data_IF_995101391186
#
_entry.id   IF_995101391186
#
_cell.length_a   1.000
_cell.length_b   1.000
_cell.length_c   1.000
_cell.angle_alpha   90.00
_cell.angle_beta   90.00
_cell.angle_gamma   90.00
#
_symmetry.space_group_name_H-M   'P 1'
#
loop_
_entity.id
_entity.type
_entity.pdbx_description
1 polymer ?
#
# COMPACT_ATOMS: atom_id res chain seq x y z
N UNK A 1 -28.49 -10.02 -8.67
CA UNK A 1 -27.41 -11.07 -9.82
C UNK A 1 -26.45 -10.06 -8.97
N UNK A 2 -25.55 -10.37 -7.89
CA UNK A 2 -24.17 -9.21 -7.74
C UNK A 2 -23.30 -10.22 -8.66
N UNK A 3 -22.82 -9.49 -9.58
CA UNK A 3 -21.42 -10.08 -9.75
C UNK A 3 -20.40 -10.01 -8.80
N UNK A 4 -19.82 -10.96 -8.45
CA UNK A 4 -18.76 -11.21 -8.22
C UNK A 4 -17.25 -11.07 -8.45
N UNK A 5 -16.78 -9.92 -8.05
CA UNK A 5 -15.60 -9.47 -8.79
C UNK A 5 -14.36 -10.07 -8.59
N UNK A 6 -14.01 -11.44 -9.28
CA UNK A 6 -13.05 -12.26 -8.72
C UNK A 6 -11.89 -11.29 -8.70
N UNK A 7 -10.93 -10.94 -7.97
CA UNK A 7 -9.56 -10.40 -8.16
C UNK A 7 -8.61 -11.47 -7.77
N UNK A 8 -8.16 -11.46 -8.94
CA UNK A 8 -7.06 -12.54 -9.31
C UNK A 8 -5.40 -12.05 -8.51
N UNK A 9 -5.57 -12.01 -7.10
CA UNK A 9 -3.81 -11.81 -6.53
C UNK A 9 -2.59 -12.70 -7.62
N UNK A 10 -2.53 -11.78 -8.32
CA UNK A 10 -1.02 -12.42 -9.51
C UNK A 10 0.39 -11.70 -8.04
N UNK A 11 0.57 -13.09 -7.08
CA UNK A 11 1.55 -12.32 -6.86
C UNK A 11 2.92 -11.84 -7.50
N UNK A 12 3.31 -10.97 -7.58
CA UNK A 12 4.42 -10.47 -7.98
C UNK A 12 5.41 -10.59 -7.00
N UNK A 13 6.20 -12.04 -7.06
CA UNK A 13 7.17 -12.45 -5.96
C UNK A 13 8.44 -11.43 -6.72
N UNK A 14 8.88 -9.85 -6.55
CA UNK A 14 10.06 -9.37 -6.67
C UNK A 14 11.13 -9.91 -5.52
N UNK A 15 12.17 -10.07 -6.04
CA UNK A 15 13.34 -10.63 -4.81
C UNK A 15 14.07 -10.02 -4.65
N UNK A 16 13.86 -9.31 -3.11
CA UNK A 16 14.53 -8.16 -3.01
C UNK A 16 16.19 -8.47 -3.10
N UNK A 17 16.97 -8.85 -3.82
CA UNK A 17 18.57 -8.86 -3.60
C UNK A 17 18.91 -7.56 -2.95
N UNK A 18 19.48 -7.08 -2.19
CA UNK A 18 20.18 -6.07 -1.73
C UNK A 18 21.60 -6.88 -2.64
N UNK A 19 22.40 -5.96 -3.56
CA UNK A 19 23.48 -6.15 -4.59
C UNK A 19 24.50 -4.55 -4.30
N UNK A 20 24.54 -4.72 -3.02
CA UNK A 20 25.73 -3.64 -3.06
C UNK A 20 26.93 -3.90 -3.83
N UNK A 21 26.83 -3.20 -5.13
CA UNK A 21 28.21 -3.03 -6.18
C UNK A 21 28.20 -1.64 -6.51
N UNK A 22 29.12 -0.92 -6.09
CA UNK A 22 29.64 0.19 -6.57
C UNK A 22 30.12 -0.06 -8.07
N UNK A 23 29.72 0.79 -8.88
CA UNK A 23 30.13 1.31 -10.63
C UNK A 23 29.26 2.02 -10.66
N UNK A 24 29.73 3.78 -11.21
CA UNK A 24 28.52 4.60 -12.25
C UNK A 24 27.78 4.36 -12.86
N UNK A 25 26.68 5.54 -12.70
CA UNK A 25 25.77 6.42 -13.88
C UNK A 25 24.54 5.52 -13.44
N UNK A 26 23.37 5.64 -13.30
CA UNK A 26 22.58 5.81 -12.98
C UNK A 26 21.14 4.71 -11.63
N UNK A 27 21.16 5.28 -10.82
CA UNK A 27 20.89 4.98 -9.54
C UNK A 27 19.16 4.59 -10.24
N UNK A 28 18.60 3.49 -10.46
CA UNK A 28 17.56 2.29 -10.72
C UNK A 28 16.75 2.64 -9.18
N UNK A 29 16.30 3.75 -8.92
CA UNK A 29 16.04 4.26 -8.05
C UNK A 29 14.14 3.77 -8.36
N UNK A 30 13.29 2.82 -7.27
CA UNK A 30 12.49 2.63 -6.65
C UNK A 30 11.24 3.37 -5.77
N UNK A 31 10.46 3.87 -7.04
CA UNK A 31 9.35 4.57 -5.41
C UNK A 31 8.00 4.96 -5.85
N UNK A 32 7.27 4.55 -5.09
CA UNK A 32 5.65 4.74 -5.25
C UNK A 32 5.20 6.19 -5.80
N UNK A 33 4.24 6.19 -7.03
CA UNK A 33 3.18 7.58 -7.24
C UNK A 33 2.02 6.91 -7.60
N UNK A 34 1.34 7.90 -7.84
CA UNK A 34 -0.09 7.76 -8.24
C UNK A 34 0.00 8.56 -9.76
N UNK A 35 -0.64 7.53 -10.68
CA UNK A 35 -0.90 7.99 -11.84
C UNK A 35 -2.12 9.20 -12.09
N UNK A 36 -2.13 10.32 -12.74
CA UNK A 36 -3.01 10.98 -13.46
C UNK A 36 -2.67 11.30 -14.50
N UNK A 37 -3.98 11.11 -15.66
CA UNK A 37 -4.14 11.36 -17.07
C UNK A 37 -4.01 12.76 -17.11
N UNK A 38 -3.16 12.90 -18.58
CA UNK A 38 -2.27 14.28 -18.71
C UNK A 38 -2.84 14.32 -20.06
N UNK A 39 -1.92 15.08 -20.56
CA UNK A 39 -2.31 15.33 -22.25
C UNK A 39 -0.88 14.84 -22.90
N UNK A 40 -0.44 14.35 -21.90
CA UNK A 40 1.26 14.27 -22.87
C UNK A 40 1.62 12.95 -23.73
N UNK A 41 2.84 12.36 -24.11
CA UNK A 41 2.59 11.17 -25.27
C UNK A 41 2.61 10.04 -24.58
N UNK A 42 2.51 10.19 -22.96
CA UNK A 42 2.46 8.84 -22.56
C UNK A 42 0.84 8.66 -21.89
N UNK A 43 -0.17 9.83 -22.31
CA UNK A 43 -1.20 9.78 -21.49
C UNK A 43 -1.61 9.82 -20.25
N UNK A 44 -0.50 9.86 -19.47
CA UNK A 44 0.04 10.02 -17.93
C UNK A 44 1.38 10.75 -17.48
N UNK A 45 0.63 11.15 -15.74
CA UNK A 45 1.94 12.13 -15.46
C UNK A 45 1.91 11.34 -13.99
N UNK A 46 2.91 11.29 -13.10
CA UNK A 46 3.09 10.76 -11.69
C UNK A 46 3.41 11.87 -11.09
N UNK A 47 2.02 11.50 -9.63
CA UNK A 47 1.80 12.16 -8.10
C UNK A 47 2.93 11.64 -7.35
N UNK A 48 3.71 11.89 -7.22
CA UNK A 48 4.80 11.28 -6.09
C UNK A 48 4.72 12.03 -4.81
N UNK A 49 4.99 11.16 -4.13
CA UNK A 49 4.12 10.80 -1.83
C UNK A 49 5.10 12.05 -1.66
N UNK A 50 5.69 13.06 -2.01
CA UNK A 50 6.26 14.26 -1.90
C UNK A 50 5.29 15.04 -2.07
N UNK A 51 4.36 15.13 -3.05
CA UNK A 51 2.69 15.59 -3.68
C UNK A 51 3.55 16.46 -4.93
N UNK A 52 5.08 16.30 -5.58
CA UNK A 52 5.02 16.60 -6.58
C UNK A 52 4.84 15.99 -7.79
N UNK A 53 5.33 16.98 -8.99
CA UNK A 53 5.10 15.97 -10.22
C UNK A 53 5.90 15.40 -10.80
N UNK A 54 6.11 14.48 -11.65
CA UNK A 54 7.06 13.71 -12.68
C UNK A 54 6.28 13.71 -14.06
N UNK A 55 6.71 13.94 -15.00
CA UNK A 55 6.58 13.90 -16.44
C UNK A 55 7.33 12.62 -16.64
N UNK A 56 5.94 11.82 -17.55
CA UNK A 56 7.03 10.28 -18.25
C UNK A 56 7.80 11.07 -19.59
N UNK A 57 8.84 10.71 -19.14
CA UNK A 57 10.14 10.90 -20.40
C UNK A 57 10.46 9.61 -21.89
N UNK A 58 9.79 8.41 -21.12
CA UNK A 58 10.17 7.30 -21.52
C UNK A 58 9.25 6.43 -20.85
N UNK A 59 8.89 5.00 -21.44
CA UNK A 59 8.08 3.94 -20.65
C UNK A 59 8.59 3.05 -21.72
N UNK A 60 9.16 1.79 -21.04
CA UNK A 60 9.81 0.54 -21.77
C UNK A 60 8.01 -0.10 -21.71
N UNK A 61 7.98 -0.27 -23.15
CA UNK A 61 6.76 -1.06 -23.40
C UNK A 61 5.27 -0.35 -23.15
N UNK A 62 4.23 -0.91 -22.99
CA UNK A 62 3.02 -0.02 -22.28
C UNK A 62 2.11 -0.31 -21.38
N UNK A 63 1.95 0.82 -20.65
CA UNK A 63 1.10 0.42 -19.79
C UNK A 63 -0.71 1.15 -19.60
N UNK A 64 -1.42 0.44 -19.85
CA UNK A 64 -2.53 0.85 -19.44
C UNK A 64 -3.00 1.54 -18.22
N UNK A 65 -2.85 2.38 -17.88
CA UNK A 65 -3.22 3.26 -16.53
C UNK A 65 -4.62 3.62 -16.33
N UNK A 66 -5.48 3.68 -15.31
CA UNK A 66 -6.49 4.51 -14.92
C UNK A 66 -6.46 5.32 -14.02
N UNK A 67 -7.22 6.50 -14.02
CA UNK A 67 -6.76 7.87 -13.18
C UNK A 67 -7.19 7.58 -11.72
N UNK A 68 -5.39 7.86 -10.99
CA UNK A 68 -5.41 7.48 -9.76
C UNK A 68 -5.08 6.08 -9.16
N UNK A 69 -4.49 5.32 -10.35
CA UNK A 69 -4.10 4.09 -10.28
C UNK A 69 -2.16 4.32 -9.13
N UNK A 70 -2.53 3.47 -8.11
CA UNK A 70 -1.33 3.43 -7.26
C UNK A 70 0.12 2.54 -7.42
N UNK A 71 0.44 2.88 -8.19
CA UNK A 71 2.31 1.94 -8.37
C UNK A 71 3.40 2.30 -8.01
N UNK A 72 4.05 1.12 -7.76
CA UNK A 72 5.61 1.05 -7.91
C UNK A 72 6.17 1.13 -8.99
N UNK A 73 7.00 2.40 -9.22
CA UNK A 73 7.57 2.56 -10.66
C UNK A 73 9.40 1.78 -10.19
N UNK A 74 10.36 1.28 -10.91
CA UNK A 74 11.74 1.53 -11.37
C UNK A 74 11.71 2.07 -12.27
N UNK A 75 12.55 3.33 -11.69
CA UNK A 75 13.12 4.10 -13.23
C UNK A 75 14.53 5.14 -12.44
N UNK A 76 14.47 6.05 -13.90
CA UNK A 76 15.23 6.90 -13.56
C UNK A 76 14.85 8.45 -12.99
N UNK A 77 14.53 9.02 -12.34
CA UNK A 77 13.71 10.44 -11.30
C UNK A 77 14.80 11.28 -11.42
N UNK A 78 14.88 12.05 -12.13
CA UNK A 78 15.69 13.55 -12.75
C UNK A 78 14.91 14.77 -12.25
N UNK A 79 15.71 15.31 -11.74
CA UNK A 79 15.13 16.97 -11.37
C UNK A 79 15.02 17.50 -12.67
N UNK A 80 13.69 18.43 -13.01
CA UNK A 80 13.29 18.46 -13.97
C UNK A 80 13.85 20.48 -13.92
N UNK A 81 14.95 20.62 -14.95
CA UNK A 81 15.24 22.11 -14.94
C UNK A 81 14.98 23.10 -16.11
N UNK A 82 13.46 22.36 -16.95
CA UNK A 82 13.10 23.07 -17.92
C UNK A 82 11.45 23.60 -17.86
N UNK A 83 11.29 24.34 -18.28
CA UNK A 83 9.90 25.01 -18.08
C UNK A 83 8.70 24.38 -18.19
N UNK A 84 8.76 23.27 -18.41
CA UNK A 84 7.37 22.22 -18.49
C UNK A 84 5.92 22.37 -17.44
N UNK A 85 6.38 22.86 -16.26
CA UNK A 85 5.84 22.69 -15.15
C UNK A 85 5.99 21.86 -14.14
N UNK A 86 6.35 20.27 -14.68
CA UNK A 86 6.96 19.33 -13.90
C UNK A 86 8.08 19.55 -13.17
N UNK A 87 8.00 19.07 -11.98
CA UNK A 87 9.43 19.17 -10.60
C UNK A 87 10.56 18.23 -11.39
N UNK A 88 9.81 17.17 -12.25
CA UNK A 88 10.59 15.94 -12.16
C UNK A 88 10.24 15.26 -13.56
N UNK A 89 11.14 14.75 -14.33
CA UNK A 89 11.08 13.76 -15.37
C UNK A 89 11.28 12.20 -15.06
N UNK A 90 10.87 11.20 -15.62
CA UNK A 90 10.93 9.82 -15.18
C UNK A 90 11.16 9.14 -16.72
N UNK A 91 11.86 8.08 -16.17
CA UNK A 91 12.11 7.03 -17.36
C UNK A 91 11.44 6.01 -16.85
N UNK A 92 10.65 5.24 -17.04
CA UNK A 92 10.07 4.56 -16.42
C UNK A 92 10.34 3.14 -17.66
N UNK A 93 11.36 1.81 -16.32
CA UNK A 93 11.70 0.65 -16.48
C UNK A 93 10.75 -0.54 -16.90
N UNK A 94 9.95 0.16 -15.49
CA UNK A 94 9.27 -1.29 -14.79
C UNK A 94 8.11 -0.60 -14.15
N UNK A 95 6.75 -0.82 -13.92
CA UNK A 95 5.57 -0.25 -13.50
C UNK A 95 4.40 -1.31 -13.30
N UNK A 96 4.47 -1.35 -11.75
CA UNK A 96 3.64 -2.44 -10.95
C UNK A 96 2.63 -1.46 -10.47
N UNK A 97 1.34 -2.24 -10.39
CA UNK A 97 -0.13 -1.63 -10.19
C UNK A 97 0.06 -2.12 -8.38
N UNK A 98 -0.28 -1.47 -7.63
CA UNK A 98 -0.64 -1.79 -6.03
C UNK A 98 -2.17 -1.84 -6.07
N UNK A 99 -2.35 -2.89 -5.26
CA UNK A 99 -3.25 -3.38 -4.09
C UNK A 99 -4.02 -1.56 -3.56
N UNK A 100 -5.18 -1.45 -3.86
CA UNK A 100 -5.49 -0.24 -3.09
C UNK A 100 -6.58 0.33 -2.76
N UNK A 101 -7.09 0.28 -1.39
CA UNK A 101 -8.45 0.18 -1.46
C UNK A 101 -8.61 1.30 -0.45
N UNK A 102 -9.92 1.92 0.04
CA UNK A 102 -9.90 2.68 1.11
C UNK A 102 -10.23 2.46 2.44
N UNK A 103 -10.19 3.33 3.76
CA UNK A 103 -10.84 3.01 4.89
C UNK A 103 -11.60 2.48 4.96
N UNK A 104 -11.84 1.68 5.51
CA UNK A 104 -13.56 0.80 6.07
C UNK A 104 -13.99 1.10 7.24
N UNK A 105 -14.99 1.97 7.75
CA UNK A 105 -15.70 1.99 9.09
C UNK A 105 -16.81 0.90 9.26
N UNK A 106 -16.46 0.42 10.57
CA UNK A 106 -17.39 -0.77 11.15
C UNK A 106 -18.21 0.07 12.63
N UNK A 107 -19.21 -0.31 12.29
CA UNK A 107 -20.26 0.44 13.42
C UNK A 107 -20.95 -0.67 14.04
N UNK A 108 -21.08 -1.53 13.63
CA UNK A 108 -21.94 -2.61 14.37
C UNK A 108 -21.00 -4.36 13.97
N UNK A 109 -21.67 -5.27 15.08
CA UNK A 109 -21.04 -6.46 14.55
C UNK A 109 -21.42 -7.35 13.61
N UNK A 110 -22.42 -6.25 13.28
CA UNK A 110 -22.98 -7.56 11.70
C UNK A 110 -22.27 -6.66 10.74
N UNK A 111 -21.36 -5.74 10.88
CA UNK A 111 -20.82 -4.91 9.38
C UNK A 111 -19.09 -5.41 9.37
N UNK A 112 -18.25 -6.33 11.07
CA UNK A 112 -17.12 -6.89 10.80
C UNK A 112 -16.77 -7.55 10.12
N UNK A 113 -17.22 -7.97 8.47
CA UNK A 113 -16.72 -8.88 7.56
C UNK A 113 -16.04 -9.36 7.48
N UNK A 114 -14.13 -8.37 8.27
CA UNK A 114 -13.10 -8.55 7.53
C UNK A 114 -12.07 -9.19 7.84
N UNK A 115 -12.50 -10.34 8.58
CA UNK A 115 -12.14 -11.52 9.41
C UNK A 115 -10.77 -11.34 10.63
N UNK A 116 -9.54 -11.75 11.20
CA UNK A 116 -9.07 -12.05 11.88
C UNK A 116 -7.47 -12.60 11.82
N UNK A 117 -7.31 -13.00 10.31
CA UNK A 117 -6.22 -13.71 10.45
C UNK A 117 -4.90 -13.13 10.42
N UNK A 118 -3.97 -13.98 10.67
CA UNK A 118 -2.98 -13.42 10.81
C UNK A 118 -1.81 -12.95 9.89
N UNK A 119 -1.41 -11.50 10.17
CA UNK A 119 -0.70 -10.95 9.61
C UNK A 119 0.78 -10.63 10.22
N UNK A 120 1.95 -10.28 9.10
CA UNK A 120 2.72 -9.57 9.51
C UNK A 120 3.39 -8.57 8.98
N UNK A 121 3.39 -7.29 9.75
CA UNK A 121 3.62 -6.09 9.15
C UNK A 121 5.15 -5.65 9.11
N UNK A 122 5.75 -5.41 8.26
CA UNK A 122 7.17 -5.52 7.54
C UNK A 122 7.89 -4.50 7.45
N UNK A 123 6.74 -3.06 7.19
CA UNK A 123 6.95 -1.62 7.32
C UNK A 123 5.91 -0.87 6.99
N UNK A 124 5.42 -0.41 7.95
CA UNK A 124 4.54 0.96 7.73
C UNK A 124 4.57 2.18 7.84
N UNK A 125 4.22 3.06 6.72
CA UNK A 125 4.52 4.71 6.72
C UNK A 125 3.08 5.42 5.85
N UNK A 126 3.20 6.61 6.18
CA UNK A 126 1.76 7.62 5.48
C UNK A 126 2.90 8.49 4.48
N UNK A 127 2.48 8.29 3.68
CA UNK A 127 3.01 9.25 2.46
C UNK A 127 1.87 9.89 1.24
N UNK A 128 1.85 10.53 0.65
CA UNK A 128 1.09 11.32 -0.47
C UNK A 128 -0.82 11.12 -0.06
N UNK A 129 -0.49 10.93 1.19
CA UNK A 129 -2.16 10.70 1.19
C UNK A 129 -2.68 8.95 1.60
N UNK A 130 -1.48 8.39 1.69
CA UNK A 130 -2.15 6.93 1.31
C UNK A 130 -1.39 6.36 3.13
N UNK A 131 -1.75 5.02 3.95
CA UNK A 131 -1.07 4.41 4.40
C UNK A 131 -0.72 3.01 3.66
N UNK A 132 0.62 3.47 3.35
CA UNK A 132 1.64 2.51 2.47
C UNK A 132 2.16 0.79 3.68
N UNK A 133 1.72 0.08 2.77
CA UNK A 133 2.20 -1.37 3.66
C UNK A 133 2.96 -2.25 3.06
N UNK A 134 4.20 -3.14 3.57
CA UNK A 134 4.76 -4.38 3.22
C UNK A 134 4.69 -5.17 4.52
N UNK A 135 3.96 -6.29 3.56
CA UNK A 135 3.33 -7.12 5.00
C UNK A 135 3.59 -8.63 4.26
N UNK A 136 3.45 -10.01 5.02
CA UNK A 136 3.29 -10.78 5.04
C UNK A 136 2.24 -11.92 5.69
N UNK A 137 1.67 -12.30 5.04
CA UNK A 137 0.32 -13.69 5.24
C UNK A 137 0.83 -14.97 4.94
N UNK A 138 0.06 -15.67 5.43
CA UNK A 138 -0.19 -16.94 4.76
C UNK A 138 -0.80 -17.62 3.82
N UNK A 139 -0.71 -18.37 2.76
CA UNK A 139 -1.75 -18.96 1.78
C UNK A 139 -1.92 -20.02 1.49
N UNK A 140 -3.23 -20.42 1.36
CA UNK A 140 -2.96 -21.89 0.78
C UNK A 140 -2.36 -22.13 -0.38
N UNK A 141 -1.39 -23.12 -0.84
CA UNK A 141 -0.57 -23.45 -1.77
C UNK A 141 -1.33 -24.26 -2.60
N UNK A 142 -2.54 -25.14 -2.17
CA UNK A 142 -3.53 -25.55 -3.18
C UNK A 142 -5.04 -24.97 -3.62
N UNK A 143 -5.12 -23.50 -2.77
CA UNK A 143 -6.72 -23.23 -3.33
C UNK A 143 -5.84 -21.61 -3.68
N UNK A 144 -6.28 -21.10 -4.50
CA UNK A 144 -6.57 -19.62 -5.13
C UNK A 144 -6.90 -18.74 -3.93
N UNK A 145 -6.43 -18.45 -3.23
CA UNK A 145 -6.34 -18.13 -1.94
C UNK A 145 -6.73 -16.91 -2.20
N UNK A 146 -7.57 -16.36 -1.87
CA UNK A 146 -8.83 -15.31 -1.58
C UNK A 146 -8.12 -14.81 -0.38
N UNK A 147 -7.23 -14.02 -0.05
CA UNK A 147 -6.78 -12.88 0.86
C UNK A 147 -7.11 -11.68 0.80
N UNK A 148 -7.60 -11.30 1.53
CA UNK A 148 -8.24 -9.68 1.27
C UNK A 148 -7.45 -8.80 2.80
N UNK A 149 -6.73 -7.86 2.54
CA UNK A 149 -6.46 -6.99 3.82
C UNK A 149 -7.26 -5.91 3.73
N UNK A 150 -7.31 -5.37 4.76
CA UNK A 150 -8.82 -4.30 4.53
C UNK A 150 -7.93 -3.58 5.87
N UNK A 151 -7.93 -2.38 5.70
CA UNK A 151 -8.22 -1.39 6.66
C UNK A 151 -9.54 -0.89 7.09
N UNK A 152 -9.45 -0.69 8.55
CA UNK A 152 -10.80 -0.68 9.45
C UNK A 152 -10.82 0.14 10.05
N UNK A 153 -11.78 1.24 10.41
CA UNK A 153 -11.75 1.88 11.49
C UNK A 153 -12.84 1.78 12.67
N UNK A 154 -12.80 0.90 12.94
CA UNK A 154 -13.39 0.17 14.31
C UNK A 154 -14.53 1.01 15.30
N UNK A 155 -15.48 1.73 15.27
CA UNK A 155 -15.90 2.50 16.32
C UNK A 155 -16.89 1.79 17.14
N UNK A 156 -17.34 0.07 17.14
CA UNK A 156 -17.59 -0.39 17.86
C UNK A 156 -17.41 -0.03 19.78
N UNK A 157 -16.38 0.01 19.74
CA UNK A 157 -15.46 0.61 21.21
C UNK A 157 -15.02 1.59 21.13
N UNK A 158 -16.14 2.33 21.30
CA UNK A 158 -15.92 4.10 21.72
C UNK A 158 -14.85 4.69 22.46
N UNK A 159 -13.92 3.89 22.89
CA UNK A 159 -12.82 4.53 23.93
C UNK A 159 -11.32 4.62 22.88
N UNK A 160 -11.78 3.99 21.38
CA UNK A 160 -10.61 4.09 21.00
C UNK A 160 -9.67 6.00 20.61
N UNK A 161 -10.24 6.71 20.42
CA UNK A 161 -9.85 7.79 20.22
C UNK A 161 -10.90 8.85 21.04
N UNK A 162 -9.76 8.78 22.27
CA UNK A 162 -10.47 10.22 23.48
C UNK A 162 -9.87 11.23 23.10
N UNK A 163 -8.56 11.89 22.11
CA UNK A 163 -7.96 12.85 21.82
C UNK A 163 -6.74 12.72 22.85
N UNK A 164 -6.60 11.51 23.07
CA UNK A 164 -4.98 11.69 24.13
C UNK A 164 -3.85 11.36 23.37
N UNK A 165 -3.97 10.82 22.29
CA UNK A 165 -3.26 10.12 21.14
C UNK A 165 -2.65 10.97 20.15
N UNK A 166 -1.50 10.99 19.47
CA UNK A 166 -0.83 11.56 18.47
C UNK A 166 -1.09 11.11 17.49
N UNK A 167 -2.43 9.85 17.19
CA UNK A 167 -2.63 9.01 16.28
C UNK A 167 -3.58 8.54 16.13
N UNK A 168 -4.40 8.34 14.71
CA UNK A 168 -5.20 7.70 14.42
C UNK A 168 -5.12 5.93 14.91
N UNK A 169 -5.96 5.17 15.48
CA UNK A 169 -5.95 4.01 16.10
C UNK A 169 -6.71 3.49 14.42
N UNK A 170 -6.15 2.48 14.35
CA UNK A 170 -6.52 1.58 13.02
C UNK A 170 -6.48 0.12 13.16
N UNK A 171 -7.18 -0.70 12.69
CA UNK A 171 -6.95 -1.91 12.65
C UNK A 171 -6.72 -2.64 11.09
N UNK A 172 -6.04 -3.29 10.80
CA UNK A 172 -5.37 -3.98 9.73
C UNK A 172 -6.06 -5.61 10.12
N UNK A 173 -6.91 -5.90 9.04
CA UNK A 173 -7.79 -7.16 9.32
C UNK A 173 -7.43 -7.83 7.86
N UNK A 174 -7.30 -9.15 7.91
CA UNK A 174 -6.86 -10.09 6.96
C UNK A 174 -7.72 -11.15 7.21
N UNK A 175 -8.43 -11.41 5.85
CA UNK A 175 -9.63 -12.17 5.48
C UNK A 175 -9.15 -13.42 4.86
N UNK A 176 -8.39 -13.96 4.83
CA UNK A 176 -7.96 -15.41 4.36
C UNK A 176 -8.80 -16.97 4.09
N UNK A 177 -9.22 -17.45 3.26
CA UNK A 177 -9.73 -18.91 3.34
C UNK A 177 -9.22 -19.94 3.80
N UNK A 178 -7.62 -20.04 4.81
CA UNK A 178 -6.98 -20.78 5.24
C UNK A 178 -7.84 -22.01 5.41
N UNK A 179 -7.72 -22.94 5.77
CA UNK A 179 -7.83 -24.53 6.59
C UNK A 179 -6.29 -24.67 7.31
N UNK A 180 -6.89 -24.13 8.29
CA UNK A 180 -5.42 -24.29 9.76
C UNK A 180 -4.29 -26.05 9.48
N UNK A 181 -4.79 -26.90 8.68
CA UNK A 181 -4.89 -28.44 8.66
C UNK A 181 -3.84 -28.69 7.28
N UNK A 182 -4.06 -27.55 6.18
CA UNK A 182 -3.62 -27.71 5.26
C UNK A 182 -2.06 -26.97 4.78
N UNK A 183 -1.19 -27.42 3.99
CA UNK A 183 0.18 -27.01 3.43
C UNK A 183 -0.09 -25.01 3.35
N UNK A 184 0.54 -24.58 3.98
CA UNK A 184 0.32 -23.24 3.20
C UNK A 184 2.21 -22.81 2.63
N UNK A 185 2.14 -21.99 2.51
CA UNK A 185 3.39 -20.68 1.85
C UNK A 185 3.34 -19.52 2.15
N UNK A 186 3.99 -18.86 3.27
CA UNK A 186 3.87 -16.96 3.28
C UNK A 186 4.48 -16.54 1.99
N UNK A 187 3.36 -15.51 2.02
CA UNK A 187 3.43 -14.83 0.66
C UNK A 187 4.07 -13.22 1.28
N UNK A 188 4.57 -12.31 0.49
CA UNK A 188 4.52 -11.32 0.74
C UNK A 188 4.29 -10.51 -0.46
N UNK A 189 3.72 -9.53 0.30
CA UNK A 189 2.98 -8.58 -0.47
C UNK A 189 3.28 -6.58 -0.31
N UNK A 190 2.91 -5.91 -1.21
CA UNK A 190 2.30 -4.47 -0.55
C UNK A 190 0.79 -4.00 -1.03
N UNK A 191 0.36 -3.14 -0.29
CA UNK A 191 -1.06 -2.74 0.01
C UNK A 191 -0.77 -1.05 0.34
N UNK A 192 -1.94 -0.60 -0.56
CA UNK A 192 -1.73 0.88 -0.13
C UNK A 192 -3.30 1.51 0.54
N UNK A 193 -3.68 2.43 1.30
CA UNK A 193 -5.14 2.52 1.67
C UNK A 193 -5.08 3.60 1.43
N UNK A 194 -6.17 4.49 0.91
CA UNK A 194 -6.55 6.09 1.09
C UNK A 194 -6.96 5.94 2.05
N UNK A 195 -6.12 7.70 2.52
CA UNK A 195 -6.66 7.93 3.92
C UNK A 195 -7.48 8.55 4.16
N UNK A 196 -7.97 9.32 3.21
CA UNK A 196 -9.04 10.76 3.06
C UNK A 196 -9.41 11.13 4.45
N UNK A 197 -10.46 10.96 5.46
CA UNK A 197 -10.47 11.47 6.70
C UNK A 197 -9.71 11.39 7.51
N UNK A 198 -8.97 10.50 7.77
CA UNK A 198 -8.06 10.02 8.37
C UNK A 198 -6.29 9.76 7.90
N UNK A 199 -5.94 10.83 7.48
CA UNK A 199 -4.72 11.57 7.43
C UNK A 199 -4.63 12.20 7.81
N UNK A 200 -3.17 11.65 8.84
CA UNK A 200 -3.07 12.67 9.79
C UNK A 200 -2.36 13.99 9.90
N UNK A 201 -1.85 13.76 8.63
CA UNK A 201 -1.30 15.22 7.79
C UNK A 201 -2.49 16.36 8.30
N UNK A 202 -3.38 15.75 7.61
CA UNK A 202 -4.25 17.19 8.07
C UNK A 202 -5.07 17.14 9.41
N UNK A 203 -4.91 16.75 10.84
CA UNK A 203 -5.17 16.64 11.86
C UNK A 203 -4.06 16.99 12.49
N UNK A 204 -2.72 17.02 12.13
CA UNK A 204 -1.71 17.68 12.60
C UNK A 204 -1.08 16.45 13.76
N UNK A 205 -1.41 15.07 13.57
CA UNK A 205 -1.28 14.30 14.10
C UNK A 205 0.08 13.14 14.03
N UNK A 206 0.79 12.99 14.17
CA UNK A 206 2.55 12.12 14.06
C UNK A 206 2.23 10.73 13.55
N UNK A 207 1.13 10.43 12.98
CA UNK A 207 0.83 9.19 12.18
C UNK A 207 -0.26 7.96 12.52
N UNK A 208 -0.40 6.99 12.32
CA UNK A 208 -1.73 5.98 12.27
C UNK A 208 -0.70 4.91 13.15
N UNK A 209 -1.62 4.47 14.57
CA UNK A 209 -1.37 2.98 15.15
C UNK A 209 -2.29 2.00 14.63
N UNK A 210 -1.44 0.95 14.02
CA UNK A 210 -2.23 -0.11 13.53
C UNK A 210 -2.14 -0.96 14.62
N UNK A 211 -3.31 -1.62 14.81
CA UNK A 211 -3.81 -3.15 15.37
C UNK A 211 -3.93 -4.13 14.68
N UNK A 212 -3.05 -5.36 14.87
CA UNK A 212 -3.80 -6.50 14.16
C UNK A 212 -3.50 -7.86 14.60
N UNK A 213 -3.81 -8.62 13.77
CA UNK A 213 -3.14 -10.35 14.39
C UNK A 213 -2.01 -10.68 14.45
N UNK A 214 -1.66 -11.27 15.22
CA UNK A 214 0.13 -11.59 14.94
C UNK A 214 -0.17 -12.84 14.03
N UNK A 215 0.95 -12.99 13.08
CA UNK A 215 1.12 -14.49 12.24
C UNK A 215 1.36 -15.22 13.06
N UNK A 216 0.97 -16.02 12.81
CA UNK A 216 1.28 -17.57 13.48
C UNK A 216 0.34 -17.87 14.41
N UNK A 217 -0.47 -16.80 14.59
CA UNK A 217 -1.72 -17.13 16.08
C UNK A 217 -2.60 -18.19 15.70
N UNK A 218 -2.73 -18.84 16.37
CA UNK A 218 -3.83 -20.42 16.18
C UNK A 218 -5.21 -20.18 16.53
N UNK A 219 -5.30 -18.70 17.09
CA UNK A 219 -6.86 -18.66 17.47
C UNK A 219 -6.97 -17.09 17.21
N UNK A 220 -5.84 -16.29 16.59
CA UNK A 220 -6.74 -15.07 16.85
C UNK A 220 -6.27 -14.18 17.71
N UNK A 221 -6.11 -14.63 18.69
CA UNK A 221 -5.60 -14.35 20.16
C UNK A 221 -4.00 -12.95 20.72
N UNK A 222 -3.38 -13.17 19.49
CA UNK A 222 -2.27 -12.77 19.82
C UNK A 222 -2.24 -11.49 19.06
N UNK A 223 -2.58 -10.15 19.34
CA UNK A 223 -2.53 -9.11 18.91
C UNK A 223 -1.45 -8.45 18.92
N UNK A 224 -1.04 -7.41 17.90
CA UNK A 224 0.06 -6.71 17.60
C UNK A 224 0.24 -5.53 17.44
N UNK A 225 0.99 -4.59 17.38
CA UNK A 225 0.96 -3.09 16.93
C UNK A 225 2.12 -2.49 16.37
N UNK A 226 1.76 -1.86 15.43
CA UNK A 226 2.75 -0.78 15.12
C UNK A 226 2.50 0.49 15.06
N UNK A 227 3.54 1.11 14.63
CA UNK A 227 3.28 2.58 14.25
C UNK A 227 3.56 3.05 12.98
N UNK A 228 2.80 3.51 12.06
CA UNK A 228 2.89 4.25 10.56
C UNK A 228 2.93 5.62 10.86
N UNK A 229 4.47 6.10 10.99
CA UNK A 229 4.64 8.06 10.70
C UNK A 229 4.26 8.09 9.55
N UNK A 230 4.45 9.33 9.41
CA UNK A 230 4.51 10.49 7.77
C UNK A 230 5.88 10.23 7.48
N UNK A 231 6.17 9.91 6.61
CA UNK A 231 7.33 9.77 5.79
C UNK A 231 7.55 10.76 4.70
N UNK A 232 8.05 11.75 4.32
CA UNK A 232 7.96 12.44 3.30
C UNK A 232 9.40 12.21 2.58
N UNK A 233 9.41 11.20 1.30
CA UNK A 233 10.92 11.28 0.66
C UNK A 233 10.82 12.27 0.29
N UNK A 234 12.47 12.35 0.06
CA UNK A 234 13.32 12.94 -0.71
C UNK A 234 13.50 12.79 -1.93
N UNK A 235 13.58 13.28 -2.69
CA UNK A 235 14.11 13.24 -4.56
C UNK A 235 15.09 13.28 -5.12
#
# INVERSE_FOLDING_TARGET
MRKLIYLLLLAVVVPFTQSCNSSSDSAKDSFLATLRSDGSKFGFMCILDNMKTAEVTDLNGTYKHTDGDRVMIYGNLNKNTGASGYNYTVDIHQIAKIITDDVKTVSTPEEDVYGNDGIKVSRAWVSGGYLNLEFSVNLNTLMSANCVISLVNNVINENKNDGSNNYFELELRNKSNLNMEENYSVAHGMACFRLGEFNPEREGLSGIKLTYTELGSKDGSKKASTFAKIELPEY
#
